data_IF_370635660438
#
_entry.id   IF_370635660438
#
_cell.length_a   1.000
_cell.length_b   1.000
_cell.length_c   1.000
_cell.angle_alpha   90.00
_cell.angle_beta   90.00
_cell.angle_gamma   90.00
#
_symmetry.space_group_name_H-M   'P 1'
#
loop_
_entity.id
_entity.type
_entity.pdbx_description
1 polymer ?
#
# COMPACT_ATOMS: atom_id res chain seq x y z
N UNK A 1 -3.31 8.62 10.79
CA UNK A 1 -4.49 7.85 10.26
C UNK A 1 -4.36 6.36 10.13
N UNK A 2 -4.20 5.85 10.40
CA UNK A 2 -4.10 3.91 10.19
C UNK A 2 -4.79 3.45 8.91
N UNK A 3 -4.67 3.04 8.19
CA UNK A 3 -4.63 2.85 6.50
C UNK A 3 -4.46 1.41 6.29
N UNK A 4 -5.19 0.06 6.08
CA UNK A 4 -4.63 -0.85 5.69
C UNK A 4 -5.07 -1.19 4.21
N UNK A 5 -4.07 -1.88 3.58
CA UNK A 5 -3.26 -1.91 2.10
C UNK A 5 -2.72 -3.45 2.06
N UNK A 6 -4.13 -3.61 1.02
CA UNK A 6 -4.65 -5.24 0.73
C UNK A 6 -4.05 -5.42 -0.78
N UNK A 7 -3.52 -5.98 -1.40
CA UNK A 7 -2.99 -6.51 -2.93
C UNK A 7 -2.02 -5.43 -3.61
N UNK A 8 -1.21 -4.96 -2.45
CA UNK A 8 -0.68 -3.86 -3.20
C UNK A 8 1.02 -4.84 -3.79
N UNK A 9 0.75 -5.91 -3.73
CA UNK A 9 2.15 -6.73 -4.32
C UNK A 9 1.66 -6.78 -5.96
N UNK A 10 0.19 -7.19 -6.96
CA UNK A 10 0.08 -6.91 -7.35
C UNK A 10 0.48 -5.59 -9.02
N UNK A 11 1.01 -5.82 -9.77
CA UNK A 11 0.70 -4.81 -10.97
C UNK A 11 0.45 -3.18 -10.35
N UNK A 12 -1.45 -3.32 -10.07
CA UNK A 12 -2.01 -1.86 -9.78
C UNK A 12 -1.39 -1.88 -8.20
N UNK A 13 -0.97 -2.33 -7.61
CA UNK A 13 -0.96 -2.34 -6.57
C UNK A 13 0.72 -1.44 -6.03
N UNK A 14 1.43 -2.20 -6.89
CA UNK A 14 2.78 -1.61 -7.14
C UNK A 14 2.49 0.22 -7.19
N UNK A 15 2.05 0.10 -8.50
CA UNK A 15 2.05 1.36 -9.03
C UNK A 15 1.32 2.43 -8.34
N UNK A 16 0.11 2.03 -7.50
CA UNK A 16 -0.19 2.83 -6.12
C UNK A 16 1.06 3.10 -5.47
N UNK A 17 1.81 2.20 -5.16
CA UNK A 17 2.44 2.64 -3.72
C UNK A 17 3.52 3.16 -4.08
N UNK A 18 4.42 3.29 -5.39
CA UNK A 18 5.12 4.20 -6.15
C UNK A 18 4.29 5.62 -5.70
N UNK A 19 3.04 5.66 -6.59
CA UNK A 19 2.67 7.45 -6.76
C UNK A 19 2.37 7.83 -5.36
N UNK A 20 2.14 6.71 -4.27
CA UNK A 20 1.80 7.60 -2.85
C UNK A 20 3.36 7.80 -2.25
N UNK A 21 4.59 7.57 -2.99
CA UNK A 21 5.96 7.80 -2.44
C UNK A 21 5.78 9.23 -3.13
N UNK A 22 5.82 9.14 -4.27
CA UNK A 22 6.38 10.29 -5.30
C UNK A 22 5.26 11.86 -5.02
N UNK A 23 4.07 11.53 -4.27
CA UNK A 23 2.97 12.18 -3.83
C UNK A 23 3.26 12.83 -2.39
N UNK A 24 3.88 11.94 -1.77
CA UNK A 24 4.12 11.84 -0.20
C UNK A 24 3.14 11.81 1.04
N UNK A 25 2.51 11.00 0.66
CA UNK A 25 0.75 10.66 0.81
C UNK A 25 1.23 9.68 2.24
N UNK A 26 2.44 9.40 2.94
CA UNK A 26 2.95 8.99 3.75
C UNK A 26 3.58 9.85 5.11
N UNK A 27 3.54 10.93 4.40
CA UNK A 27 4.47 12.41 5.28
C UNK A 27 3.09 13.48 5.50
N UNK A 28 1.99 13.06 4.84
CA UNK A 28 0.64 13.75 5.09
C UNK A 28 -0.11 13.17 6.22
N UNK A 29 -0.24 11.94 6.44
CA UNK A 29 -0.49 11.71 8.18
C UNK A 29 -0.90 9.92 7.42
N UNK A 30 -0.79 9.68 6.62
CA UNK A 30 -1.11 8.05 6.50
C UNK A 30 -0.17 7.22 7.13
N UNK A 31 -0.68 6.46 8.35
CA UNK A 31 0.16 4.91 8.59
C UNK A 31 -0.28 3.81 7.95
N UNK A 32 0.41 3.35 6.87
CA UNK A 32 -0.14 2.16 6.13
C UNK A 32 0.26 1.00 7.06
N UNK A 33 -0.55 0.14 6.81
CA UNK A 33 -0.60 -1.41 7.70
C UNK A 33 -1.10 -2.27 6.48
N UNK A 34 0.13 -3.23 6.14
CA UNK A 34 0.37 -4.02 4.66
C UNK A 34 -0.40 -5.36 5.12
N UNK A 35 -1.52 -5.91 4.51
CA UNK A 35 -2.27 -6.87 4.43
C UNK A 35 -1.74 -7.95 3.56
N UNK A 36 -1.32 -9.15 3.76
CA UNK A 36 -1.36 -10.02 2.68
C UNK A 36 -2.13 -11.03 2.84
N UNK A 37 -3.31 -11.45 1.98
CA UNK A 37 -3.90 -13.39 1.47
C UNK A 37 -2.17 -13.55 0.96
N UNK A 38 -1.51 -14.96 1.68
CA UNK A 38 -0.80 -15.98 1.23
C UNK A 38 -2.06 -16.54 0.58
N UNK A 39 -1.79 -16.76 -0.85
CA UNK A 39 -2.17 -17.55 -1.27
C UNK A 39 -1.35 -19.14 -0.42
N UNK A 40 -2.11 -19.75 0.35
CA UNK A 40 -1.64 -21.12 0.84
C UNK A 40 -2.28 -21.54 -0.71
N UNK A 41 -0.75 -22.08 -1.19
CA UNK A 41 -0.82 -22.34 -2.72
C UNK A 41 -1.80 -23.30 -3.43
#
# INVERSE_FOLDING_TARGET
>A
MKVGIVGWRGMVGSVLLQRMVEEGDFKIGIEPVFFSTSQAG
#
